data_IF_328074052211
#
_entry.id   IF_328074052211
#
_cell.length_a   1.000
_cell.length_b   1.000
_cell.length_c   1.000
_cell.angle_alpha   90.00
_cell.angle_beta   90.00
_cell.angle_gamma   90.00
#
_symmetry.space_group_name_H-M   'P 1'
#
loop_
_entity.id
_entity.type
_entity.pdbx_description
1 polymer ?
#
# COMPACT_ATOMS: atom_id res chain seq x y z
N UNK A 1 -21.68 24.29 17.89
CA UNK A 1 -22.39 23.53 16.13
C UNK A 1 -23.01 24.59 15.36
N UNK A 2 -22.66 24.73 13.73
CA UNK A 2 -23.35 25.66 13.45
C UNK A 2 -24.78 24.43 13.12
N UNK A 3 -25.62 25.75 12.93
CA UNK A 3 -27.15 24.82 12.66
C UNK A 3 -27.43 24.13 11.38
N UNK A 4 -26.69 24.04 10.18
CA UNK A 4 -26.44 23.79 9.03
C UNK A 4 -25.92 22.35 9.10
N UNK A 5 -25.20 21.51 10.21
CA UNK A 5 -24.87 20.61 10.53
C UNK A 5 -25.79 19.65 11.42
N UNK A 6 -26.22 20.68 12.44
CA UNK A 6 -27.40 19.70 13.23
C UNK A 6 -28.63 19.41 12.43
N UNK A 7 -29.17 20.06 11.10
CA UNK A 7 -29.94 19.99 10.48
C UNK A 7 -29.39 18.63 9.34
N UNK A 8 -28.91 19.22 9.09
CA UNK A 8 -27.98 17.62 8.12
C UNK A 8 -27.93 16.21 8.69
N UNK A 9 -27.63 16.43 10.08
CA UNK A 9 -28.05 14.91 10.73
C UNK A 9 -29.48 14.61 11.55
N UNK A 10 -30.34 15.37 11.33
CA UNK A 10 -31.59 15.14 11.97
C UNK A 10 -32.20 14.85 10.56
N UNK A 11 -31.90 14.87 9.72
CA UNK A 11 -32.67 14.54 8.11
C UNK A 11 -31.80 13.69 7.87
N UNK A 12 -30.72 13.52 7.96
CA UNK A 12 -30.02 11.87 7.23
C UNK A 12 -28.69 11.32 7.95
N UNK A 13 -29.18 11.17 9.51
CA UNK A 13 -28.73 9.97 10.25
C UNK A 13 -27.72 9.23 9.76
N UNK A 14 -27.56 8.15 8.82
CA UNK A 14 -26.49 7.67 8.13
C UNK A 14 -25.62 8.25 7.31
N UNK A 15 -24.75 7.67 8.16
CA UNK A 15 -23.15 8.43 7.46
C UNK A 15 -22.74 7.75 5.72
N UNK A 16 -22.93 8.53 5.21
CA UNK A 16 -22.20 8.42 3.97
C UNK A 16 -20.96 8.80 3.88
N UNK A 17 -20.38 8.46 2.76
CA UNK A 17 -19.01 8.28 2.71
C UNK A 17 -18.71 9.85 2.42
N UNK A 18 -17.81 10.62 3.21
CA UNK A 18 -17.29 12.11 3.12
C UNK A 18 -15.68 12.47 1.69
N UNK A 19 -16.06 11.50 0.99
CA UNK A 19 -15.16 11.26 -0.24
C UNK A 19 -15.45 12.29 -1.01
N UNK A 20 -14.47 13.32 -1.26
CA UNK A 20 -14.97 14.36 -2.49
C UNK A 20 -15.29 14.03 -4.05
N UNK A 21 -16.31 14.45 -4.49
CA UNK A 21 -16.98 13.78 -5.72
C UNK A 21 -16.09 14.01 -7.39
N UNK A 22 -15.45 14.86 -6.58
CA UNK A 22 -14.17 15.16 -8.06
C UNK A 22 -12.81 15.08 -7.39
N UNK A 23 -12.26 13.87 -7.92
CA UNK A 23 -10.92 13.64 -7.66
C UNK A 23 -10.17 13.54 -8.87
N UNK A 24 -8.74 13.86 -9.41
CA UNK A 24 -7.92 14.10 -10.40
C UNK A 24 -7.83 12.51 -11.15
N UNK A 25 -7.77 12.36 -12.32
CA UNK A 25 -7.88 11.18 -12.77
C UNK A 25 -6.48 10.80 -12.86
N UNK A 26 -6.01 9.20 -12.84
CA UNK A 26 -4.75 9.37 -13.14
C UNK A 26 -4.35 9.31 -14.70
N UNK A 27 -3.34 10.20 -14.95
CA UNK A 27 -3.09 10.96 -15.98
C UNK A 27 -2.02 10.37 -17.39
N UNK A 28 -1.78 8.82 -16.80
CA UNK A 28 -0.37 8.06 -17.42
C UNK A 28 -0.65 7.84 -18.26
N UNK A 29 0.45 8.08 -19.27
CA UNK A 29 0.07 7.03 -20.90
C UNK A 29 0.23 5.50 -20.91
N UNK A 30 -0.42 5.35 -21.73
CA UNK A 30 -0.29 3.62 -22.00
C UNK A 30 1.32 3.07 -21.73
N UNK A 31 2.00 4.01 -23.04
CA UNK A 31 2.78 3.57 -23.49
C UNK A 31 4.54 3.54 -21.81
N UNK A 32 3.75 4.76 -21.08
CA UNK A 32 4.84 4.47 -20.10
C UNK A 32 4.01 3.32 -18.74
N UNK A 33 2.88 2.87 -18.87
CA UNK A 33 2.55 1.88 -18.10
C UNK A 33 3.12 0.45 -18.64
N UNK A 34 3.10 0.47 -19.87
CA UNK A 34 3.74 -0.54 -20.76
C UNK A 34 5.75 -0.63 -20.24
N UNK A 35 5.98 -0.03 -20.63
CA UNK A 35 7.12 0.18 -20.14
C UNK A 35 7.87 -0.44 -18.34
N UNK A 36 7.16 0.42 -17.71
CA UNK A 36 6.96 -0.07 -16.71
C UNK A 36 6.82 -1.59 -16.32
N UNK A 37 5.89 -2.23 -16.98
CA UNK A 37 5.41 -3.14 -16.76
C UNK A 37 6.67 -4.17 -17.52
N UNK A 38 6.94 -3.54 -18.75
CA UNK A 38 7.99 -4.62 -19.40
C UNK A 38 9.09 -5.09 -17.95
N UNK A 39 9.62 -3.56 -18.17
CA UNK A 39 11.01 -3.55 -16.93
C UNK A 39 11.00 -4.29 -15.41
N UNK A 40 9.70 -4.38 -15.25
CA UNK A 40 9.03 -5.27 -14.01
C UNK A 40 8.92 -6.53 -14.21
N UNK A 41 8.86 -7.00 -15.56
CA UNK A 41 8.63 -8.64 -15.61
C UNK A 41 10.28 -9.39 -15.82
N UNK A 42 11.11 -8.39 -16.62
CA UNK A 42 12.47 -8.53 -16.75
C UNK A 42 13.12 -8.56 -15.00
N UNK A 43 12.80 -7.54 -13.89
CA UNK A 43 13.43 -7.45 -13.40
C UNK A 43 12.02 -7.08 -11.56
N UNK A 44 11.81 -8.26 -11.70
CA UNK A 44 10.92 -8.24 -10.50
C UNK A 44 11.62 -7.92 -9.13
N UNK A 45 12.45 -8.04 -8.80
CA UNK A 45 13.08 -7.22 -7.72
C UNK A 45 13.34 -5.76 -7.16
N UNK A 46 13.06 -4.85 -8.90
CA UNK A 46 13.77 -3.73 -8.65
C UNK A 46 13.01 -2.71 -7.93
N UNK A 47 12.81 -2.11 -7.35
CA UNK A 47 12.12 -0.80 -6.82
C UNK A 47 11.73 0.12 -7.41
N UNK A 48 11.38 1.11 -7.47
CA UNK A 48 10.63 2.50 -8.12
C UNK A 48 12.53 3.03 -8.40
N UNK A 49 12.88 2.85 -7.59
CA UNK A 49 14.52 4.09 -7.85
C UNK A 49 15.24 3.13 -9.19
N UNK A 50 15.26 1.96 -9.10
CA UNK A 50 15.99 1.27 -10.17
C UNK A 50 15.72 1.35 -11.27
N UNK A 51 13.97 1.55 -11.40
CA UNK A 51 13.46 1.75 -12.82
C UNK A 51 13.14 3.21 -13.45
N UNK A 52 13.45 3.78 -12.36
CA UNK A 52 13.12 5.66 -13.07
C UNK A 52 14.51 5.35 -13.72
N UNK A 53 15.93 5.16 -13.92
CA UNK A 53 16.61 5.43 -14.57
C UNK A 53 16.51 5.32 -16.46
N UNK A 54 16.13 3.50 -16.46
CA UNK A 54 15.95 3.07 -17.60
C UNK A 54 14.73 4.00 -18.28
N UNK A 55 13.49 4.18 -17.38
CA UNK A 55 12.76 4.74 -18.28
C UNK A 55 12.89 6.03 -18.59
N UNK A 56 14.00 7.57 -17.70
CA UNK A 56 14.69 8.25 -18.36
C UNK A 56 15.35 8.21 -19.74
N UNK A 57 15.70 6.98 -19.61
CA UNK A 57 16.60 7.13 -20.82
C UNK A 57 16.23 6.55 -22.10
N UNK A 58 15.02 6.01 -22.28
CA UNK A 58 13.65 5.72 -22.90
C UNK A 58 12.68 7.31 -23.24
N UNK A 59 13.27 7.98 -22.70
CA UNK A 59 13.02 9.30 -22.90
C UNK A 59 11.31 9.83 -22.12
N UNK A 60 11.40 9.11 -21.06
CA UNK A 60 10.18 9.22 -20.14
C UNK A 60 10.40 10.40 -19.17
N UNK A 61 9.57 11.37 -18.85
CA UNK A 61 9.85 12.53 -17.63
C UNK A 61 9.41 11.72 -16.68
N UNK A 62 9.74 11.14 -15.87
CA UNK A 62 9.13 10.50 -14.88
C UNK A 62 9.79 10.53 -13.85
N UNK A 63 8.66 10.72 -11.90
CA UNK A 63 9.49 10.56 -10.91
C UNK A 63 9.16 9.24 -10.29
N UNK A 64 10.12 9.02 -9.25
CA UNK A 64 9.47 7.64 -8.29
C UNK A 64 8.69 7.46 -8.06
N UNK A 65 7.87 9.05 -7.57
CA UNK A 65 6.54 8.31 -7.00
C UNK A 65 5.56 7.92 -8.31
N UNK A 66 5.58 8.89 -9.49
CA UNK A 66 4.33 8.55 -10.30
C UNK A 66 4.95 6.66 -10.70
N UNK A 67 6.46 6.65 -11.16
CA UNK A 67 6.62 5.02 -11.21
C UNK A 67 6.08 4.10 -10.19
N UNK A 68 5.98 4.41 -9.04
CA UNK A 68 5.57 3.65 -7.77
C UNK A 68 3.96 3.42 -7.74
N UNK A 69 3.52 4.47 -8.14
CA UNK A 69 2.05 4.73 -8.53
C UNK A 69 1.53 3.96 -9.39
N UNK A 70 2.26 3.42 -10.65
CA UNK A 70 1.97 2.61 -11.60
C UNK A 70 2.23 1.39 -11.03
N UNK A 71 3.40 0.89 -10.61
CA UNK A 71 3.64 -0.54 -9.99
C UNK A 71 2.78 -0.44 -9.30
N UNK A 72 1.90 0.30 -8.07
CA UNK A 72 1.06 -0.22 -7.37
C UNK A 72 -0.13 -0.87 -8.12
N UNK A 73 -0.58 -0.13 -8.95
CA UNK A 73 -1.61 0.28 -9.97
C UNK A 73 -1.62 -1.69 -10.67
N UNK A 74 -0.15 -1.87 -11.34
CA UNK A 74 -0.20 -3.36 -11.87
C UNK A 74 -0.08 -4.23 -10.82
N UNK A 75 0.16 -4.49 -9.72
CA UNK A 75 0.20 -5.21 -9.05
C UNK A 75 -1.68 -5.60 -8.34
N UNK A 76 -1.86 -3.87 -8.36
CA UNK A 76 -3.59 -4.10 -7.89
C UNK A 76 -4.45 -4.95 -8.99
N UNK A 77 -3.91 -4.67 -10.44
CA UNK A 77 -4.62 -5.76 -11.57
C UNK A 77 -4.01 -6.76 -11.56
N UNK A 78 -3.01 -7.17 -10.73
CA UNK A 78 -2.58 -8.77 -10.69
C UNK A 78 -1.40 -8.91 -12.36
N UNK A 79 -1.32 -7.76 -13.06
CA UNK A 79 -0.16 -7.67 -13.87
C UNK A 79 0.79 -7.91 -13.93
N UNK A 80 1.36 -7.49 -12.56
CA UNK A 80 2.94 -7.93 -11.84
C UNK A 80 2.97 -8.62 -10.56
N UNK A 81 3.70 -9.41 -10.13
CA UNK A 81 3.44 -9.75 -8.85
C UNK A 81 4.28 -8.89 -8.09
N UNK A 82 3.87 -8.39 -6.35
CA UNK A 82 4.36 -8.09 -5.50
C UNK A 82 5.88 -8.49 -4.46
N UNK A 83 6.60 -7.59 -4.35
CA UNK A 83 8.17 -8.55 -3.64
C UNK A 83 7.93 -9.11 -2.96
N UNK A 84 7.37 -9.08 -2.00
CA UNK A 84 7.23 -9.99 -0.96
C UNK A 84 6.74 -11.78 -1.26
N UNK A 85 5.82 -12.12 -2.38
CA UNK A 85 5.11 -12.84 -2.64
C UNK A 85 6.55 -13.69 -3.41
N UNK A 86 7.39 -12.76 -4.14
CA UNK A 86 8.72 -13.69 -4.91
C UNK A 86 9.67 -13.86 -3.58
N UNK A 87 9.79 -12.88 -2.66
CA UNK A 87 10.42 -13.36 -1.54
C UNK A 87 10.10 -14.15 -0.76
N UNK A 88 9.49 -15.21 -0.85
CA UNK A 88 9.38 -16.15 -0.09
C UNK A 88 10.50 -17.57 0.14
N UNK A 89 10.72 -16.81 1.47
CA UNK A 89 11.66 -17.80 2.23
C UNK A 89 10.92 -18.34 3.07
N UNK A 90 11.17 -19.74 3.03
CA UNK A 90 10.27 -21.16 4.10
C UNK A 90 11.00 -21.18 5.41
N UNK A 91 9.80 -20.58 6.35
CA UNK A 91 10.69 -21.01 7.58
C UNK A 91 11.17 -19.50 8.26
N UNK A 92 10.50 -19.17 8.94
CA UNK A 92 10.87 -18.65 10.80
C UNK A 92 9.86 -17.44 10.83
N UNK A 93 8.37 -17.83 11.45
CA UNK A 93 7.32 -16.59 11.99
C UNK A 93 8.33 -15.74 13.13
N UNK A 94 7.97 -14.62 13.10
CA UNK A 94 8.43 -13.70 14.19
C UNK A 94 9.23 -14.64 15.39
N UNK A 95 10.67 -14.38 15.32
CA UNK A 95 11.28 -15.21 16.47
C UNK A 95 10.09 -13.95 18.06
N UNK A 96 9.55 -15.11 18.47
CA UNK A 96 8.79 -14.32 19.42
C UNK A 96 10.14 -14.49 20.43
N UNK A 97 10.64 -13.62 21.13
CA UNK A 97 11.80 -13.12 21.88
C UNK A 97 10.33 -13.50 23.20
N UNK A 98 10.66 -14.49 24.15
CA UNK A 98 9.80 -15.06 25.20
C UNK A 98 10.04 -14.10 26.12
N UNK A 99 9.58 -12.78 26.21
CA UNK A 99 10.20 -12.06 27.60
C UNK A 99 10.00 -12.83 28.96
N UNK A 100 11.31 -12.53 29.65
CA UNK A 100 11.62 -13.30 31.07
C UNK A 100 10.69 -12.85 32.21
N UNK A 101 10.43 -11.08 31.81
CA UNK A 101 9.57 -10.66 32.78
C UNK A 101 8.26 -10.36 31.97
N UNK A 102 7.11 -9.19 32.47
CA UNK A 102 6.18 -9.45 31.97
C UNK A 102 5.17 -10.07 31.47
N UNK A 103 4.90 -11.27 31.69
CA UNK A 103 4.35 -12.29 30.97
C UNK A 103 3.05 -12.46 31.85
N UNK A 104 1.90 -12.49 31.18
CA UNK A 104 0.45 -12.11 32.15
C UNK A 104 0.19 -13.16 32.71
N UNK A 105 -0.77 -13.21 34.08
CA UNK A 105 -0.50 -14.09 34.56
C UNK A 105 -1.42 -15.04 34.53
N UNK A 106 -1.62 -16.34 34.35
CA UNK A 106 -2.55 -17.06 33.80
C UNK A 106 -4.06 -17.27 34.53
N UNK A 107 -5.01 -16.98 33.81
CA UNK A 107 -6.30 -17.04 34.40
C UNK A 107 -6.50 -17.90 35.46
N UNK A 108 -6.55 -17.66 36.70
CA UNK A 108 -7.11 -18.57 38.12
C UNK A 108 -5.59 -18.85 38.57
N UNK A 109 -4.66 -17.81 38.71
CA UNK A 109 -3.67 -17.86 39.65
C UNK A 109 -3.78 -16.53 40.46
N UNK A 110 -3.88 -16.29 41.65
CA UNK A 110 -4.17 -15.04 42.31
C UNK A 110 -2.52 -14.86 42.42
N UNK A 111 -2.21 -13.61 42.83
CA UNK A 111 -0.72 -13.31 42.94
C UNK A 111 -0.72 -12.81 44.55
N UNK A 112 -0.91 -13.84 45.17
CA UNK A 112 -0.92 -14.17 46.74
C UNK A 112 0.72 -13.89 47.18
N UNK A 113 0.98 -13.27 48.14
CA UNK A 113 2.37 -13.13 49.15
C UNK A 113 1.97 -14.16 49.91
#
# INVERSE_FOLDING_TARGET
MPHSTLYRWQERPERRSRRPKRTRPKTWMPALVEAVESLRLDHPMWGKAKLGPPLRRQGFAVSDATVGRIIAHLIARGRVAPVPTLRRRKGRGPRQWRRKHAQRLPRGLDRRR
#
